data_IF_468580737460
#
_entry.id   IF_468580737460
#
_cell.length_a   1.000
_cell.length_b   1.000
_cell.length_c   1.000
_cell.angle_alpha   90.00
_cell.angle_beta   90.00
_cell.angle_gamma   90.00
#
_symmetry.space_group_name_H-M   'P 1'
#
loop_
_entity.id
_entity.type
_entity.pdbx_description
1 polymer ?
#
# COMPACT_ATOMS: atom_id res chain seq x y z
N UNK A 1 1.73 -0.46 19.95
CA UNK A 1 2.26 0.36 18.72
C UNK A 1 2.61 -0.48 17.20
N UNK A 2 2.40 0.61 16.29
CA UNK A 2 2.89 -0.11 15.38
C UNK A 2 4.22 1.10 14.28
N UNK A 3 5.52 0.08 14.60
CA UNK A 3 6.23 0.75 14.08
C UNK A 3 6.43 1.53 12.84
N UNK A 4 5.94 1.20 12.06
CA UNK A 4 5.45 2.08 10.46
C UNK A 4 4.72 3.18 10.80
N UNK A 5 3.22 3.14 11.36
CA UNK A 5 1.92 3.90 11.66
C UNK A 5 2.86 4.79 12.83
N UNK A 6 3.54 4.78 13.93
CA UNK A 6 4.45 5.65 14.29
C UNK A 6 5.58 6.79 13.42
N UNK A 7 5.93 6.17 12.62
CA UNK A 7 6.79 6.68 11.59
C UNK A 7 6.18 7.64 10.62
N UNK A 8 5.14 7.44 10.40
CA UNK A 8 3.91 7.89 9.47
C UNK A 8 2.87 9.06 10.57
N UNK A 9 3.02 9.59 11.87
CA UNK A 9 2.19 10.02 12.69
C UNK A 9 2.05 11.15 12.08
N UNK A 10 3.60 12.20 11.80
CA UNK A 10 3.28 13.38 11.51
C UNK A 10 2.85 13.84 9.97
N UNK A 11 3.11 12.86 9.03
CA UNK A 11 1.68 13.00 7.91
C UNK A 11 0.67 12.52 7.80
N UNK A 12 -0.04 12.40 9.55
CA UNK A 12 -1.05 12.16 9.87
C UNK A 12 -2.03 10.99 8.88
N UNK A 13 -0.76 9.83 8.37
CA UNK A 13 -1.09 8.29 7.88
C UNK A 13 -1.26 7.27 8.41
N UNK A 14 -1.77 6.37 8.43
CA UNK A 14 -1.53 4.86 8.77
C UNK A 14 -0.81 3.83 7.95
N UNK A 15 0.02 3.19 8.43
CA UNK A 15 1.13 2.42 7.30
C UNK A 15 0.45 1.80 5.91
N UNK A 16 -0.91 0.85 6.57
CA UNK A 16 -1.61 0.62 6.01
C UNK A 16 -2.30 1.64 4.94
N UNK A 17 -2.59 2.58 4.89
CA UNK A 17 -3.32 3.66 3.66
C UNK A 17 -2.41 4.29 3.24
N UNK A 18 -0.85 4.16 3.72
CA UNK A 18 0.25 4.98 2.58
C UNK A 18 0.19 3.44 1.30
N UNK A 19 0.47 2.38 2.18
CA UNK A 19 0.52 1.04 1.49
C UNK A 19 -0.57 1.30 0.58
N UNK A 20 -1.59 1.17 0.69
CA UNK A 20 -2.86 1.68 -0.37
C UNK A 20 -2.99 3.09 -1.50
N UNK A 21 -2.58 4.16 -0.91
CA UNK A 21 -2.09 5.00 -1.52
C UNK A 21 -0.91 4.90 -3.12
N UNK A 22 0.13 4.40 -2.40
CA UNK A 22 0.74 4.15 -3.10
C UNK A 22 0.56 3.12 -4.43
N UNK A 23 -0.12 2.01 -4.12
CA UNK A 23 -0.44 0.99 -4.60
C UNK A 23 -1.63 1.73 -5.78
N UNK A 24 -2.38 2.31 -5.21
CA UNK A 24 -3.43 3.39 -6.49
C UNK A 24 -2.38 3.96 -7.53
N UNK A 25 -1.16 4.26 -6.93
CA UNK A 25 -0.21 5.16 -7.75
C UNK A 25 0.30 4.61 -9.02
N UNK A 26 0.86 3.17 -8.30
CA UNK A 26 1.30 2.29 -9.22
C UNK A 26 0.46 1.51 -10.31
N UNK A 27 -0.68 1.32 -10.19
CA UNK A 27 -1.44 0.38 -10.68
C UNK A 27 -2.14 1.09 -11.69
N UNK A 28 -1.94 2.53 -11.59
CA UNK A 28 -2.66 3.80 -12.37
C UNK A 28 -4.62 3.69 -12.68
N UNK A 29 -4.77 3.68 -11.69
CA UNK A 29 -6.97 3.43 -11.70
C UNK A 29 -7.17 1.94 -11.76
N UNK A 30 -6.61 1.06 -10.45
CA UNK A 30 -7.22 -0.28 -10.28
C UNK A 30 -8.11 -0.30 -9.74
N UNK A 31 -9.05 -1.60 -10.44
CA UNK A 31 -10.36 -1.55 -9.70
C UNK A 31 -10.39 -2.86 -8.04
N UNK A 32 -11.53 -2.53 -7.76
CA UNK A 32 -11.07 -3.53 -6.27
C UNK A 32 -10.21 -4.72 -5.79
N UNK A 33 -10.94 -5.47 -7.25
CA UNK A 33 -9.84 -7.26 -7.04
C UNK A 33 -8.66 -6.90 -7.29
N UNK A 34 -8.32 -6.12 -8.41
CA UNK A 34 -6.64 -5.70 -8.80
C UNK A 34 -5.84 -5.13 -7.62
N UNK A 35 -6.83 -4.13 -6.84
CA UNK A 35 -5.81 -3.81 -6.02
C UNK A 35 -5.68 -4.51 -4.99
N UNK A 36 -6.62 -5.02 -4.22
CA UNK A 36 -6.66 -5.94 -3.10
C UNK A 36 -5.56 -7.23 -3.06
N UNK A 37 -5.45 -8.02 -4.36
CA UNK A 37 -4.37 -8.44 -5.35
C UNK A 37 -3.06 -8.24 -5.31
N UNK A 38 -2.73 -7.14 -5.72
CA UNK A 38 -1.39 -6.21 -5.73
C UNK A 38 -0.85 -6.05 -4.64
N UNK A 39 -1.98 -5.62 -3.00
CA UNK A 39 -1.63 -5.17 -1.51
C UNK A 39 -1.38 -6.47 -0.96
N UNK A 40 -1.81 -7.28 -1.25
CA UNK A 40 -1.64 -9.20 -0.65
C UNK A 40 -3.23 -9.04 0.35
N UNK A 41 -3.77 -8.60 0.54
CA UNK A 41 -4.75 -8.30 1.38
C UNK A 41 -6.65 -8.86 1.38
N UNK A 42 -7.03 -9.24 1.94
CA UNK A 42 -8.39 -9.52 2.02
C UNK A 42 -8.98 -8.33 1.56
N UNK A 43 -10.25 -8.57 0.78
CA UNK A 43 -11.16 -7.72 -0.18
C UNK A 43 -12.09 -6.85 1.94
N UNK A 44 -12.37 -7.31 2.82
CA UNK A 44 -12.68 -6.59 3.97
C UNK A 44 -11.60 -5.47 4.42
N UNK A 45 -10.73 -6.20 4.63
CA UNK A 45 -9.36 -5.19 5.13
C UNK A 45 -9.08 -3.94 3.73
N UNK A 46 -8.96 -4.38 2.56
CA UNK A 46 -9.12 -3.46 1.73
C UNK A 46 -10.31 -2.42 2.05
N UNK A 47 -11.56 -2.62 1.85
CA UNK A 47 -12.57 -1.87 1.86
C UNK A 47 -12.40 -0.60 3.22
N UNK A 48 -12.30 -1.17 4.40
CA UNK A 48 -12.21 -0.39 5.19
C UNK A 48 -11.33 0.64 5.25
N UNK A 49 -10.03 -0.03 4.75
CA UNK A 49 -8.80 1.28 4.36
C UNK A 49 -9.50 2.41 3.22
N UNK A 50 -10.07 1.66 2.00
CA UNK A 50 -10.52 3.34 1.18
C UNK A 50 -11.35 3.79 1.58
N UNK A 51 -12.29 3.47 2.74
CA UNK A 51 -13.30 4.00 3.43
C UNK A 51 -13.02 5.13 4.02
N UNK A 52 -11.65 5.05 4.39
CA UNK A 52 -11.09 6.12 5.41
C UNK A 52 -10.10 6.86 4.30
N UNK A 53 -9.33 6.67 3.22
CA UNK A 53 -8.92 7.50 2.21
C UNK A 53 -9.90 8.12 1.99
N UNK A 54 -10.76 7.32 1.31
CA UNK A 54 -11.86 8.35 0.42
C UNK A 54 -12.28 9.24 1.37
N UNK A 55 -13.19 9.41 2.65
CA UNK A 55 -13.33 10.11 3.13
C UNK A 55 -12.66 11.08 3.32
N UNK A 56 -11.09 10.99 3.40
CA UNK A 56 -10.01 12.01 3.37
C UNK A 56 -9.38 13.08 2.33
N UNK A 57 -10.49 12.47 1.30
CA UNK A 57 -10.40 12.88 -0.18
C UNK A 57 -8.86 12.36 -0.87
N UNK A 58 -8.32 10.92 -0.27
CA UNK A 58 -7.03 11.68 -1.19
C UNK A 58 -7.36 10.51 -2.45
N UNK A 59 -8.78 9.42 -2.46
CA UNK A 59 -8.96 9.08 -3.41
C UNK A 59 -9.97 9.37 -4.08
N UNK A 60 -10.38 8.50 -5.13
CA UNK A 60 -11.54 8.98 -5.67
C UNK A 60 -12.03 7.72 -6.23
N UNK A 61 -13.09 7.76 -6.53
CA UNK A 61 -14.17 6.14 -6.88
C UNK A 61 -14.81 6.58 -7.75
N UNK A 62 -14.33 6.43 -8.86
CA UNK A 62 -15.29 6.41 -10.63
C UNK A 62 -15.78 5.42 -10.75
N UNK A 63 -16.91 5.07 -11.80
CA UNK A 63 -17.68 4.05 -12.15
C UNK A 63 -16.83 4.32 -13.65
N UNK A 64 -16.01 2.76 -13.57
CA UNK A 64 -15.52 2.49 -15.28
C UNK A 64 -16.09 2.48 -16.47
N UNK A 65 -16.06 2.33 -17.80
CA UNK A 65 -16.45 2.09 -19.00
C UNK A 65 -17.56 1.19 -18.72
N UNK A 66 -17.46 -0.43 -18.04
CA UNK A 66 -18.57 -0.68 -17.76
C UNK A 66 -19.24 -0.44 -16.49
N UNK A 67 -20.50 -0.11 -16.27
CA UNK A 67 -20.89 0.12 -14.82
C UNK A 67 -20.85 -0.26 -13.93
N UNK A 68 -19.84 -1.68 -13.87
CA UNK A 68 -19.96 -2.93 -12.67
C UNK A 68 -18.26 -2.52 -12.10
N UNK A 69 -17.49 -2.17 -12.79
CA UNK A 69 -16.10 -1.58 -12.68
C UNK A 69 -16.27 -0.31 -11.99
N UNK A 70 -15.59 -0.29 -10.65
CA UNK A 70 -15.11 1.02 -9.88
C UNK A 70 -14.21 0.84 -9.92
N UNK A 71 -13.21 1.76 -10.30
CA UNK A 71 -11.72 2.48 -10.77
C UNK A 71 -11.38 3.42 -9.90
N UNK A 72 -10.15 3.00 -9.23
CA UNK A 72 -10.13 3.71 -7.81
C UNK A 72 -8.92 4.67 -8.66
N UNK A 73 -8.71 5.88 -8.50
CA UNK A 73 -7.89 6.87 -8.85
C UNK A 73 -7.57 7.73 -7.46
N UNK A 74 -5.80 8.43 -7.76
CA UNK A 74 -5.54 9.63 -6.74
C UNK A 74 -6.02 10.38 -6.75
N UNK A 75 -6.41 11.10 -6.26
CA UNK A 75 -6.50 13.13 -6.38
C UNK A 75 -4.92 13.38 -6.05
N UNK A 76 -5.45 14.96 -6.51
CA UNK A 76 -3.72 15.57 -6.28
C UNK A 76 -3.51 15.68 -5.00
N UNK A 77 -4.56 15.65 -3.74
CA UNK A 77 -4.25 15.54 -2.56
C UNK A 77 -4.05 14.26 -1.83
N UNK A 78 -4.04 13.12 -2.43
CA UNK A 78 -3.86 12.22 -2.66
C UNK A 78 -1.73 11.83 -2.86
N UNK A 79 -1.59 12.03 -3.90
CA UNK A 79 -0.14 12.44 -4.18
C UNK A 79 0.53 13.04 -3.72
N UNK A 80 0.34 14.24 -2.89
CA UNK A 80 0.77 15.43 -2.12
C UNK A 80 0.76 14.44 -0.85
N UNK A 81 0.07 13.71 -0.41
CA UNK A 81 0.50 12.82 0.96
C UNK A 81 0.90 11.78 0.88
N UNK A 82 0.97 11.24 -0.52
CA UNK A 82 2.59 9.97 -0.85
C UNK A 82 3.82 10.86 -0.50
N UNK A 83 4.01 12.35 -1.14
CA UNK A 83 5.28 12.94 -1.11
C UNK A 83 5.19 13.06 0.18
N UNK A 84 4.60 13.52 0.94
CA UNK A 84 4.86 13.89 2.50
C UNK A 84 5.71 12.67 3.03
N UNK A 85 4.44 11.66 3.18
CA UNK A 85 4.75 10.23 4.07
C UNK A 85 5.87 9.50 3.05
N UNK A 86 6.31 9.47 2.02
CA UNK A 86 7.27 8.57 1.70
C UNK A 86 8.84 8.74 2.14
N UNK A 87 9.27 10.25 2.85
CA UNK A 87 10.50 9.77 3.39
C UNK A 87 10.75 9.43 4.55
N UNK A 88 9.12 9.63 5.13
CA UNK A 88 8.92 9.06 6.69
C UNK A 88 8.96 7.66 6.37
N UNK A 89 7.97 6.82 5.79
CA UNK A 89 8.55 5.70 5.48
C UNK A 89 10.32 5.21 4.99
N UNK A 90 10.10 5.74 4.53
CA UNK A 90 11.77 5.08 4.36
C UNK A 90 12.63 5.42 4.70
N UNK A 91 12.83 6.35 5.72
CA UNK A 91 13.43 6.85 6.94
C UNK A 91 13.44 5.17 8.26
N UNK A 92 11.80 5.15 8.28
CA UNK A 92 11.71 3.79 8.99
C UNK A 92 12.19 2.45 8.42
N UNK A 93 11.74 2.38 7.25
CA UNK A 93 12.60 1.29 6.32
C UNK A 93 13.91 1.28 6.14
N UNK A 94 14.72 2.16 6.08
CA UNK A 94 16.18 2.00 6.34
C UNK A 94 16.22 2.10 8.01
N UNK A 95 15.75 2.37 8.41
CA UNK A 95 16.50 2.22 10.44
C UNK A 95 16.28 0.55 10.30
N UNK A 96 14.69 0.20 9.92
CA UNK A 96 14.67 -1.55 10.42
C UNK A 96 15.55 -2.16 9.55
N UNK A 97 16.00 -2.23 8.07
CA UNK A 97 17.39 -2.91 7.39
C UNK A 97 18.64 -2.73 8.25
N UNK A 98 18.72 -1.59 8.51
CA UNK A 98 20.12 -0.76 9.09
C UNK A 98 20.16 -1.70 10.81
N UNK A 99 19.08 -1.66 11.56
CA UNK A 99 18.86 -2.86 12.76
C UNK A 99 18.97 -4.44 12.22
N UNK A 100 18.75 -4.97 11.41
CA UNK A 100 18.73 -6.36 10.99
C UNK A 100 20.20 -6.36 10.49
N UNK A 101 20.48 -5.69 9.41
CA UNK A 101 21.87 -5.68 8.22
C UNK A 101 21.24 -5.82 6.79
N UNK A 102 21.71 -5.24 6.21
CA UNK A 102 21.36 -5.36 4.64
C UNK A 102 21.93 -6.59 3.97
N UNK A 103 22.70 -7.48 4.18
CA UNK A 103 22.87 -8.66 3.94
C UNK A 103 21.75 -9.70 4.24
N UNK A 104 21.82 -9.90 5.38
CA UNK A 104 20.46 -10.51 6.40
C UNK A 104 18.97 -10.00 5.60
N UNK A 105 18.88 -8.97 5.61
CA UNK A 105 17.68 -8.39 5.28
C UNK A 105 17.11 -9.04 3.43
N UNK A 106 18.45 -8.87 2.79
CA UNK A 106 18.08 -9.79 1.24
C UNK A 106 17.92 -11.11 1.34
N UNK A 107 18.67 -11.63 2.30
CA UNK A 107 18.18 -12.97 2.34
C UNK A 107 16.67 -13.48 2.94
N UNK A 108 16.50 -12.76 3.57
CA UNK A 108 15.01 -12.43 4.13
C UNK A 108 14.18 -12.42 2.95
N UNK A 109 14.41 -11.00 2.15
CA UNK A 109 13.81 -11.10 0.84
C UNK A 109 13.60 -12.30 -0.38
N UNK A 110 14.76 -12.77 0.07
CA UNK A 110 14.92 -14.08 -1.43
C UNK A 110 13.46 -15.22 -0.62
N UNK A 111 13.90 -15.42 0.73
CA UNK A 111 13.27 -16.92 1.16
C UNK A 111 11.54 -16.88 1.30
N UNK A 112 11.15 -15.61 1.74
CA UNK A 112 9.56 -14.85 1.46
C UNK A 112 9.61 -14.90 -0.22
N UNK A 113 10.37 -15.00 -1.54
CA UNK A 113 10.09 -14.28 -2.67
C UNK A 113 10.27 -16.04 -3.25
N UNK A 114 10.45 -16.86 -2.16
CA UNK A 114 10.72 -18.35 -2.75
C UNK A 114 9.27 -18.68 -2.45
N UNK A 115 8.94 -18.45 -1.25
CA UNK A 115 7.88 -18.57 -0.64
C UNK A 115 6.51 -18.55 -1.29
N UNK A 116 6.32 -17.03 -1.79
CA UNK A 116 5.20 -16.62 -2.56
C UNK A 116 5.15 -17.44 -4.13
N UNK A 117 6.29 -17.82 -4.53
CA UNK A 117 6.85 -18.64 -5.85
C UNK A 117 6.22 -19.75 -5.65
N UNK A 118 5.75 -20.45 -4.61
CA UNK A 118 5.59 -21.57 -4.20
C UNK A 118 4.21 -22.02 -4.08
N UNK A 119 3.50 -21.10 -3.93
CA UNK A 119 2.12 -20.82 -3.55
C UNK A 119 1.15 -20.37 -4.71
N UNK A 120 1.61 -19.42 -5.73
CA UNK A 120 1.34 -19.69 -6.91
C UNK A 120 1.25 -20.32 -7.75
N UNK A 121 1.73 -21.51 -7.63
CA UNK A 121 2.12 -23.09 -8.21
C UNK A 121 1.50 -23.99 -7.78
N UNK A 122 1.17 -23.33 -6.48
CA UNK A 122 -0.21 -24.75 -6.13
C UNK A 122 -1.38 -24.28 -5.69
N UNK A 123 -1.73 -23.10 -6.53
CA UNK A 123 -3.28 -22.11 -6.91
C UNK A 123 -3.57 -22.15 -7.94
#
# INVERSE_FOLDING_TARGET
MNYYDDALKDADLKSNQFIVLVAVAHLESPNFTKLADFVGIDQSTLARNLITVEKQKLVSVKTGKNRREKLITLTKKGEHKIEKSFPLWKKAQGRLVGGIGAERWRDIQNELQDVVGVTKNLS
#
